data_IF_788740097330
#
_entry.id   IF_788740097330
#
_cell.length_a   1.000
_cell.length_b   1.000
_cell.length_c   1.000
_cell.angle_alpha   90.00
_cell.angle_beta   90.00
_cell.angle_gamma   90.00
#
_symmetry.space_group_name_H-M   'P 1'
#
loop_
_entity.id
_entity.type
_entity.pdbx_description
1 polymer ?
#
# COMPACT_ATOMS: atom_id res chain seq x y z
N UNK A 1 39.00 -6.35 -75.16
CA UNK A 1 39.86 -5.15 -73.71
C UNK A 1 38.44 -5.62 -72.44
N UNK A 2 39.41 -5.98 -71.62
CA UNK A 2 38.72 -5.95 -69.92
C UNK A 2 37.90 -5.36 -69.75
N UNK A 3 37.29 -4.40 -68.85
CA UNK A 3 37.14 -3.80 -67.86
C UNK A 3 35.29 -3.78 -66.80
N UNK A 4 36.00 -4.63 -66.14
CA UNK A 4 35.12 -4.29 -64.63
C UNK A 4 33.95 -4.49 -63.95
N UNK A 5 33.64 -5.50 -63.55
CA UNK A 5 32.65 -6.09 -62.45
C UNK A 5 32.88 -4.95 -61.37
N UNK A 6 31.37 -4.50 -60.71
CA UNK A 6 31.16 -3.73 -59.42
C UNK A 6 30.11 -4.57 -59.10
N UNK A 7 29.79 -5.09 -58.37
CA UNK A 7 28.94 -5.71 -57.24
C UNK A 7 28.00 -4.96 -56.12
N UNK A 8 26.70 -4.94 -56.52
CA UNK A 8 25.98 -4.15 -55.80
C UNK A 8 24.81 -5.02 -55.03
N UNK A 9 25.31 -5.68 -53.78
CA UNK A 9 24.36 -6.47 -52.90
C UNK A 9 23.87 -5.37 -52.06
N UNK A 10 22.76 -5.47 -52.68
CA UNK A 10 21.47 -4.46 -52.14
C UNK A 10 21.03 -5.71 -50.50
N UNK A 11 22.17 -5.36 -49.72
CA UNK A 11 21.76 -5.72 -48.62
C UNK A 11 20.86 -5.03 -48.11
N UNK A 12 19.69 -5.92 -48.32
CA UNK A 12 18.31 -5.57 -47.06
C UNK A 12 18.26 -5.78 -45.60
N UNK A 13 19.64 -4.88 -44.94
CA UNK A 13 20.08 -4.48 -43.41
C UNK A 13 18.55 -4.05 -42.81
N UNK A 14 17.67 -4.51 -43.04
CA UNK A 14 16.37 -4.45 -42.22
C UNK A 14 16.82 -4.20 -40.80
N UNK A 15 17.34 -2.90 -40.37
CA UNK A 15 17.82 -2.43 -39.47
C UNK A 15 16.57 -2.23 -38.82
N UNK A 16 16.33 -3.36 -37.65
CA UNK A 16 15.02 -3.18 -36.72
C UNK A 16 15.66 -1.66 -35.92
N UNK A 17 15.18 -0.72 -35.96
CA UNK A 17 15.09 0.31 -35.54
C UNK A 17 13.78 0.03 -34.27
N UNK A 18 14.35 -0.65 -33.65
CA UNK A 18 14.02 -1.05 -32.13
C UNK A 18 13.53 0.55 -31.35
N UNK A 19 13.14 1.28 -31.82
CA UNK A 19 12.86 2.47 -31.22
C UNK A 19 12.37 2.39 -29.42
N UNK A 20 13.91 2.51 -29.12
CA UNK A 20 13.76 2.31 -27.59
C UNK A 20 13.27 3.45 -26.94
N UNK A 21 11.79 3.71 -26.71
CA UNK A 21 11.38 4.59 -25.70
C UNK A 21 11.65 5.14 -24.74
N UNK A 22 12.35 6.08 -24.18
CA UNK A 22 13.17 6.34 -23.02
C UNK A 22 12.14 6.31 -22.39
N UNK A 23 12.39 4.88 -20.66
CA UNK A 23 11.29 5.01 -20.34
C UNK A 23 11.35 6.33 -18.99
N UNK A 24 10.79 6.95 -19.11
CA UNK A 24 10.34 8.42 -18.55
C UNK A 24 10.07 7.65 -16.85
N UNK A 25 11.14 7.66 -16.10
CA UNK A 25 10.90 7.10 -14.73
C UNK A 25 10.63 8.80 -13.86
N UNK A 26 9.07 8.70 -13.75
CA UNK A 26 8.51 9.86 -13.12
C UNK A 26 8.20 9.25 -11.89
N UNK A 27 9.45 9.52 -10.88
CA UNK A 27 9.64 9.18 -9.63
C UNK A 27 8.34 10.06 -8.88
N UNK A 28 7.24 9.42 -8.71
CA UNK A 28 5.62 10.61 -8.35
C UNK A 28 6.51 11.43 -6.85
N UNK A 29 6.42 12.42 -6.89
CA UNK A 29 5.78 13.42 -6.18
C UNK A 29 5.97 13.19 -4.29
N UNK A 30 6.79 12.80 -3.37
CA UNK A 30 7.33 13.20 -2.05
C UNK A 30 5.79 12.58 -1.47
N UNK A 31 4.39 12.02 -1.45
CA UNK A 31 3.16 11.31 -1.00
C UNK A 31 3.73 10.59 -0.14
N UNK A 32 3.88 10.96 1.17
CA UNK A 32 4.16 10.30 2.12
C UNK A 32 2.96 11.01 3.23
N UNK A 33 2.11 10.32 3.92
CA UNK A 33 1.12 11.07 5.12
C UNK A 33 1.25 10.02 6.21
N UNK A 34 1.04 10.10 7.31
CA UNK A 34 0.84 9.34 8.61
C UNK A 34 0.11 9.79 9.62
N UNK A 35 -0.51 8.72 10.35
CA UNK A 35 -0.93 8.98 11.81
C UNK A 35 -0.71 8.17 12.47
N UNK A 36 -0.35 8.14 14.10
CA UNK A 36 -0.49 6.98 15.22
C UNK A 36 -1.21 7.54 16.20
N UNK A 37 -1.87 6.74 16.76
CA UNK A 37 -2.63 6.77 17.60
C UNK A 37 -1.28 6.95 19.51
N UNK A 38 -1.70 7.87 20.13
CA UNK A 38 -1.04 8.35 21.26
C UNK A 38 -1.41 8.19 22.40
N UNK A 39 -2.74 7.57 22.42
CA UNK A 39 -3.60 6.83 23.65
C UNK A 39 -4.30 5.59 23.63
N UNK A 40 -4.04 4.51 24.67
CA UNK A 40 -4.86 3.31 24.15
C UNK A 40 -6.32 4.00 24.05
N UNK A 41 -6.73 2.54 23.17
CA UNK A 41 -8.08 2.92 22.81
C UNK A 41 -8.89 1.18 23.16
N UNK A 42 -10.10 1.31 23.94
CA UNK A 42 -10.52 0.22 24.46
C UNK A 42 -11.89 -0.04 22.87
N UNK A 43 -11.82 -1.42 22.81
CA UNK A 43 -12.60 -2.11 22.00
C UNK A 43 -13.46 -3.15 22.46
N UNK A 44 -14.47 -3.21 22.87
CA UNK A 44 -15.46 -4.19 23.65
C UNK A 44 -15.22 -5.14 23.02
N UNK A 45 -15.34 -6.15 23.69
CA UNK A 45 -15.71 -7.72 22.99
C UNK A 45 -17.01 -7.75 21.86
N UNK A 46 -16.41 -8.45 20.85
CA UNK A 46 -17.77 -8.35 19.62
C UNK A 46 -18.37 -7.56 19.51
N UNK A 47 -17.54 -6.12 19.39
CA UNK A 47 -17.91 -4.71 19.13
C UNK A 47 -16.59 -4.53 18.28
N UNK A 48 -17.15 -3.24 17.22
CA UNK A 48 -16.16 -2.40 16.18
C UNK A 48 -16.07 -1.18 16.66
N UNK A 49 -14.53 -0.22 17.40
CA UNK A 49 -14.61 0.83 17.24
C UNK A 49 -14.20 1.58 15.71
N UNK A 50 -14.16 2.54 14.97
CA UNK A 50 -14.16 3.32 14.13
C UNK A 50 -13.80 4.71 13.78
N UNK A 51 -12.70 5.12 12.97
CA UNK A 51 -11.99 6.23 12.68
C UNK A 51 -10.64 6.40 14.02
N UNK A 52 -10.42 5.80 14.09
CA UNK A 52 -9.15 5.29 14.76
C UNK A 52 -7.80 5.91 13.96
N UNK A 53 -7.25 6.80 14.83
CA UNK A 53 -6.03 7.55 14.07
C UNK A 53 -6.23 7.93 12.37
N UNK A 54 -6.87 9.11 12.39
CA UNK A 54 -6.94 9.89 10.92
C UNK A 54 -6.25 10.09 10.61
N UNK A 55 -6.03 10.21 8.92
CA UNK A 55 -4.98 10.86 8.02
C UNK A 55 -5.89 11.40 6.62
N UNK A 56 -5.16 12.42 6.23
CA UNK A 56 -5.77 12.95 4.95
C UNK A 56 -4.44 13.48 4.32
N UNK A 57 -4.72 13.43 2.99
CA UNK A 57 -3.54 13.73 2.69
C UNK A 57 -3.78 13.77 1.12
N UNK A 58 -3.41 14.89 -0.21
CA UNK A 58 -3.67 15.37 -1.07
C UNK A 58 -2.52 14.81 -2.16
N UNK A 59 -2.83 14.34 -3.22
CA UNK A 59 -2.02 13.65 -4.27
C UNK A 59 -1.42 14.80 -4.89
N UNK A 60 -0.22 15.18 -4.98
CA UNK A 60 0.28 16.02 -5.57
C UNK A 60 0.20 16.22 -6.88
N UNK A 61 -0.21 17.29 -7.53
CA UNK A 61 -1.32 17.99 -8.70
C UNK A 61 -0.05 17.59 -10.27
N UNK A 62 1.05 17.65 -9.44
CA UNK A 62 1.97 17.57 -10.81
C UNK A 62 3.03 15.94 -10.78
N UNK A 63 1.90 15.15 -10.04
CA UNK A 63 2.25 13.51 -10.81
C UNK A 63 1.49 13.54 -12.09
N UNK A 64 2.32 12.21 -12.21
CA UNK A 64 1.52 11.15 -13.24
C UNK A 64 -0.01 11.25 -13.06
N UNK A 65 -1.09 11.11 -14.04
CA UNK A 65 -2.78 11.15 -14.05
C UNK A 65 -3.19 10.48 -12.75
N UNK A 66 -2.34 8.98 -12.86
CA UNK A 66 -2.64 8.08 -11.99
C UNK A 66 -1.55 7.70 -11.47
N UNK A 67 -1.87 7.65 -9.95
CA UNK A 67 -0.49 6.74 -9.14
C UNK A 67 -1.09 5.74 -8.29
N UNK A 68 -0.36 4.77 -8.23
CA UNK A 68 -0.64 3.62 -7.25
C UNK A 68 0.00 4.56 -5.19
N UNK A 69 -1.41 4.35 -4.69
CA UNK A 69 -0.93 4.54 -3.71
C UNK A 69 -0.77 3.26 -2.56
N UNK A 70 0.41 3.08 -1.70
CA UNK A 70 0.59 2.05 -0.64
C UNK A 70 -0.37 2.95 0.32
N UNK A 71 -1.40 1.78 1.27
CA UNK A 71 -1.94 2.04 2.59
C UNK A 71 -2.07 1.59 3.55
N UNK A 72 -1.32 1.36 4.13
CA UNK A 72 -0.67 0.53 5.21
C UNK A 72 -1.27 0.94 6.44
N UNK A 73 -1.90 -0.33 7.57
CA UNK A 73 -2.16 0.02 8.68
C UNK A 73 -1.27 -0.94 9.85
N UNK A 74 -0.30 -0.44 10.85
CA UNK A 74 0.11 -1.79 11.98
C UNK A 74 -0.91 -1.00 13.08
N UNK A 75 -1.34 -1.95 13.48
CA UNK A 75 -2.36 -1.99 15.06
C UNK A 75 -1.61 -3.18 16.04
N UNK A 76 -1.00 -2.22 16.92
CA UNK A 76 -0.68 -3.37 18.54
C UNK A 76 -1.52 -3.26 18.82
N UNK A 77 -2.00 -4.65 19.12
CA UNK A 77 -3.76 -4.80 19.75
C UNK A 77 -3.20 -5.47 21.26
N UNK A 78 -4.13 -5.47 22.16
CA UNK A 78 -3.90 -6.17 23.68
C UNK A 78 -5.06 -6.74 23.81
N UNK A 79 -5.12 -7.89 24.11
CA UNK A 79 -5.91 -8.67 24.52
C UNK A 79 -6.61 -8.49 26.31
N UNK A 80 -7.84 -8.21 27.00
CA UNK A 80 -7.37 -7.67 28.56
C UNK A 80 -7.27 -8.96 29.06
N UNK A 81 -8.25 -10.17 29.22
CA UNK A 81 -8.10 -10.98 30.51
C UNK A 81 -8.28 -12.56 29.91
N UNK A 82 -8.44 -12.31 28.63
CA UNK A 82 -9.07 -13.75 27.74
C UNK A 82 -8.45 -13.25 26.69
N UNK A 83 -7.94 -14.68 25.89
CA UNK A 83 -8.13 -15.01 24.68
C UNK A 83 -9.10 -14.55 23.71
N UNK A 84 -9.07 -13.92 22.81
CA UNK A 84 -9.64 -13.19 21.49
C UNK A 84 -8.71 -13.18 20.34
N UNK A 85 -9.60 -12.46 19.38
CA UNK A 85 -9.20 -12.39 18.03
C UNK A 85 -9.65 -10.70 17.52
N UNK A 86 -8.81 -10.06 16.83
CA UNK A 86 -9.09 -8.68 16.60
C UNK A 86 -8.81 -8.82 14.91
N UNK A 87 -9.66 -7.76 13.75
CA UNK A 87 -9.35 -7.80 12.81
C UNK A 87 -9.11 -6.20 12.38
N UNK A 88 -8.50 -5.89 11.69
CA UNK A 88 -8.28 -4.39 11.51
C UNK A 88 -8.60 -4.33 9.64
N UNK A 89 -9.60 -3.13 9.42
CA UNK A 89 -9.73 -2.29 8.60
C UNK A 89 -9.26 -1.03 8.30
N UNK A 90 -8.66 -0.62 7.16
CA UNK A 90 -8.95 0.55 6.39
C UNK A 90 -10.47 1.26 6.23
N UNK A 91 -10.43 2.48 6.56
CA UNK A 91 -11.94 3.00 6.01
C UNK A 91 -11.98 3.81 5.15
N UNK A 92 -12.37 3.85 3.94
CA UNK A 92 -12.81 4.47 2.44
C UNK A 92 -11.59 2.96 1.72
N UNK A 93 -11.65 1.61 1.93
CA UNK A 93 -11.67 1.19 1.31
C UNK A 93 -12.00 -0.38 1.83
N UNK A 94 -12.50 -1.14 0.82
CA UNK A 94 -13.18 -2.73 0.81
C UNK A 94 -11.88 -3.67 1.61
N UNK A 95 -11.04 -3.29 2.24
CA UNK A 95 -10.17 -4.06 2.66
C UNK A 95 -9.72 -4.11 4.71
N UNK A 96 -9.87 -5.01 4.38
CA UNK A 96 -9.91 -6.22 6.00
C UNK A 96 -8.79 -7.05 6.03
N UNK A 97 -8.26 -6.97 7.47
CA UNK A 97 -7.02 -8.08 7.77
C UNK A 97 -8.06 -9.75 8.14
N UNK A 98 -7.18 -10.57 7.56
CA UNK A 98 -7.71 -11.88 8.32
C UNK A 98 -7.78 -11.92 10.26
N UNK A 99 -8.68 -12.59 10.67
CA UNK A 99 -8.69 -12.62 12.20
C UNK A 99 -7.24 -13.39 12.68
N UNK A 100 -6.94 -12.00 13.67
CA UNK A 100 -5.74 -12.67 14.20
C UNK A 100 -5.89 -12.96 15.60
N UNK A 101 -5.46 -13.96 16.32
CA UNK A 101 -6.07 -14.20 17.62
C UNK A 101 -4.52 -13.57 18.52
N UNK A 102 -4.88 -13.10 19.79
CA UNK A 102 -4.84 -12.14 20.72
C UNK A 102 -5.12 -12.91 22.22
N UNK A 103 -3.67 -13.24 22.25
CA UNK A 103 -3.36 -13.97 23.65
C UNK A 103 -4.06 -12.93 24.71
N UNK A 104 -4.50 -13.67 26.04
CA UNK A 104 -4.42 -12.87 27.33
C UNK A 104 -3.60 -12.08 27.78
N UNK A 105 -3.38 -10.72 27.59
CA UNK A 105 -2.04 -9.93 28.37
C UNK A 105 -1.20 -9.47 27.33
N UNK A 106 -1.46 -9.91 26.00
CA UNK A 106 0.08 -10.10 25.10
C UNK A 106 -0.41 -8.99 24.00
N UNK A 107 0.37 -7.89 24.32
CA UNK A 107 0.27 -7.56 22.61
C UNK A 107 1.02 -7.92 21.07
N UNK A 108 -0.05 -8.08 20.22
CA UNK A 108 -0.04 -8.61 18.83
C UNK A 108 0.03 -7.80 18.24
N UNK A 109 0.91 -7.18 17.06
CA UNK A 109 0.94 -6.69 15.82
C UNK A 109 0.07 -7.26 14.69
N UNK A 110 -1.15 -6.23 14.01
CA UNK A 110 -1.58 -6.83 13.08
C UNK A 110 -1.09 -5.76 12.05
N UNK A 111 -1.04 -6.65 10.71
CA UNK A 111 -0.81 -5.50 9.53
C UNK A 111 -2.10 -5.72 8.31
N UNK A 112 -2.13 -4.73 7.82
CA UNK A 112 -2.85 -4.47 6.69
C UNK A 112 -2.31 -3.82 5.66
N UNK A 113 -2.05 -4.13 4.45
CA UNK A 113 -1.61 -3.16 2.87
C UNK A 113 -2.36 -3.51 1.77
N UNK A 114 -3.13 -2.37 1.11
CA UNK A 114 -3.27 -2.68 0.27
C UNK A 114 -2.53 -1.33 -1.13
N UNK A 115 -2.81 -1.62 -2.37
CA UNK A 115 -2.51 -0.39 -2.95
C UNK A 115 -3.54 -0.13 -3.90
N UNK A 116 -3.94 0.84 -3.93
CA UNK A 116 -5.12 1.61 -4.58
C UNK A 116 -4.72 3.21 -5.45
N UNK A 117 -5.17 2.55 -6.85
CA UNK A 117 -4.93 3.99 -7.74
C UNK A 117 -5.74 5.29 -7.88
N UNK A 118 -4.76 6.31 -7.93
CA UNK A 118 -5.65 7.66 -7.08
C UNK A 118 -5.32 8.65 -8.52
N UNK A 119 -5.74 9.61 -8.30
CA UNK A 119 -6.11 10.56 -9.59
C UNK A 119 -4.75 12.33 -8.86
N UNK A 120 -4.26 12.49 -10.09
CA UNK A 120 -3.28 13.77 -9.57
C UNK A 120 -4.52 15.48 -9.10
N UNK A 121 -4.47 15.49 -7.64
CA UNK A 121 -5.01 16.22 -6.94
C UNK A 121 -6.14 15.52 -6.04
N UNK A 122 -6.24 14.47 -6.12
CA UNK A 122 -7.27 13.60 -5.30
C UNK A 122 -6.78 13.75 -3.87
N UNK A 123 -7.85 14.11 -2.98
CA UNK A 123 -7.70 13.69 -1.73
C UNK A 123 -7.89 12.53 -1.13
N UNK A 124 -7.53 11.75 -0.63
CA UNK A 124 -7.06 10.57 0.46
C UNK A 124 -7.09 10.63 1.66
N UNK A 125 -8.16 9.97 2.28
CA UNK A 125 -8.42 9.97 3.95
C UNK A 125 -8.62 8.72 4.06
N UNK A 126 -8.42 8.22 5.55
CA UNK A 126 -8.43 6.86 6.23
C UNK A 126 -8.06 6.78 7.28
N UNK A 127 -8.55 5.83 7.90
CA UNK A 127 -8.42 5.77 9.40
C UNK A 127 -8.69 4.07 9.62
N UNK A 128 -8.74 3.72 10.90
CA UNK A 128 -8.51 2.77 11.22
C UNK A 128 -10.15 1.92 12.18
N UNK A 129 -10.44 1.28 11.05
CA UNK A 129 -11.42 0.21 12.36
C UNK A 129 -10.82 -1.18 12.78
N UNK A 130 -11.26 -1.34 14.30
CA UNK A 130 -10.56 -2.46 14.87
C UNK A 130 -11.85 -3.61 15.45
N UNK A 131 -11.87 -4.68 15.02
CA UNK A 131 -13.15 -5.30 15.70
C UNK A 131 -12.50 -6.09 16.69
N UNK A 132 -13.16 -6.20 17.96
CA UNK A 132 -12.37 -7.57 18.85
C UNK A 132 -13.81 -8.49 18.66
N UNK A 133 -12.83 -9.43 18.74
CA UNK A 133 -14.00 -11.12 18.71
C UNK A 133 -14.71 -11.03 20.47
N UNK A 134 -15.69 -11.85 20.40
CA UNK A 134 -16.35 -11.94 21.84
C UNK A 134 -16.02 -12.44 22.69
N UNK A 135 -14.40 -12.98 22.74
CA UNK A 135 -13.81 -14.09 23.55
C UNK A 135 -13.41 -12.54 24.89
N UNK A 136 -13.08 -11.62 24.42
CA UNK A 136 -12.64 -10.95 25.15
C UNK A 136 -12.46 -9.26 24.09
N UNK A 137 -12.25 -8.16 25.25
CA UNK A 137 -12.36 -6.94 24.33
C UNK A 137 -10.76 -6.57 24.28
N UNK A 138 -10.11 -5.37 23.42
CA UNK A 138 -9.26 -5.71 22.84
C UNK A 138 -8.80 -4.01 23.73
N UNK A 139 -7.57 -3.72 23.83
CA UNK A 139 -6.93 -2.53 24.09
C UNK A 139 -5.91 -1.91 22.48
N UNK A 140 -6.14 -1.29 21.71
CA UNK A 140 -5.47 -0.78 20.87
C UNK A 140 -4.76 0.20 21.01
N UNK A 141 -3.03 -0.45 20.96
CA UNK A 141 -1.78 0.70 22.18
C UNK A 141 -1.72 1.88 21.49
N UNK A 142 -1.01 2.75 22.09
CA UNK A 142 -0.36 4.02 21.08
C UNK A 142 0.60 3.23 19.92
N UNK A 143 1.02 3.94 19.50
CA UNK A 143 1.62 4.08 18.21
C UNK A 143 1.46 3.00 17.03
N UNK A 144 0.02 2.90 17.25
CA UNK A 144 -0.62 1.74 16.28
C UNK A 144 -1.27 3.43 14.83
N UNK A 145 -0.49 2.59 13.75
CA UNK A 145 -0.78 3.97 12.49
C UNK A 145 -1.14 3.48 11.25
N UNK A 146 -1.51 4.75 10.49
CA UNK A 146 -1.92 4.51 9.16
C UNK A 146 -1.01 5.65 8.52
N UNK A 147 -0.71 4.47 7.21
CA UNK A 147 0.02 5.19 6.06
C UNK A 147 0.16 5.55 5.16
N UNK A 148 -0.01 6.30 4.23
CA UNK A 148 -0.08 6.39 2.88
C UNK A 148 1.34 6.68 1.87
N UNK A 149 1.55 6.14 1.44
CA UNK A 149 3.05 6.63 0.33
C UNK A 149 2.82 5.94 -1.12
N UNK A 150 2.99 7.08 -1.85
CA UNK A 150 3.14 6.68 -3.12
C UNK A 150 4.09 6.19 -3.88
N UNK A 151 3.29 4.62 -4.55
CA UNK A 151 4.62 4.13 -5.36
C UNK A 151 4.80 4.22 -6.57
N UNK A 152 5.79 4.41 -7.31
CA UNK A 152 6.22 4.85 -8.33
C UNK A 152 5.21 3.07 -9.50
N UNK A 153 4.27 3.58 -10.22
CA UNK A 153 3.94 2.93 -11.19
C UNK A 153 5.60 3.06 -12.60
N UNK A 154 5.84 1.85 -12.65
CA UNK A 154 6.73 1.94 -14.27
C UNK A 154 5.64 1.10 -14.91
N UNK A 155 5.44 1.94 -15.77
CA UNK A 155 4.49 1.90 -17.36
C UNK A 155 5.61 0.20 -18.06
N UNK A 156 4.61 -0.96 -17.96
CA UNK A 156 5.37 -2.26 -18.78
C UNK A 156 5.80 -3.55 -18.45
N UNK A 157 6.02 -3.24 -16.97
CA UNK A 157 5.82 -4.02 -16.23
C UNK A 157 5.07 -5.13 -15.08
N UNK A 158 4.70 -5.92 -15.53
CA UNK A 158 3.99 -6.85 -14.34
C UNK A 158 4.21 -6.70 -12.70
N UNK A 159 4.45 -6.15 -11.89
CA UNK A 159 5.26 -5.90 -10.82
C UNK A 159 4.82 -7.09 -9.52
N UNK A 160 5.31 -8.15 -9.20
CA UNK A 160 5.21 -8.60 -8.32
C UNK A 160 5.89 -8.51 -7.20
N UNK A 161 4.83 -7.66 -6.66
CA UNK A 161 5.46 -7.18 -5.09
C UNK A 161 5.68 -8.87 -3.93
N UNK A 162 6.67 -9.42 -3.87
CA UNK A 162 7.02 -10.39 -2.95
C UNK A 162 7.36 -9.88 -1.42
N UNK A 163 6.76 -9.97 -0.35
CA UNK A 163 7.57 -9.61 0.79
C UNK A 163 7.46 -11.03 1.48
N UNK A 164 8.28 -11.83 1.83
CA UNK A 164 8.95 -12.29 2.91
C UNK A 164 8.59 -12.17 4.03
N UNK A 165 7.67 -12.85 5.06
CA UNK A 165 6.84 -12.64 6.15
C UNK A 165 8.21 -13.70 6.98
N UNK A 166 8.77 -12.00 7.90
CA UNK A 166 9.95 -13.00 8.98
C UNK A 166 8.64 -13.28 9.99
#
# INVERSE_FOLDING_TARGET
>A
MLHKLIIGISALTLVLLSICTPAVALSPAGLVAYTATTIPITVPAGTSVSTIGQVTAVVPADVSPTISVAYRVILFTTASSTNTTATVALDGTSETSAAVTVPAGLTVPIFLETMLQSTAGAILEGSITVTAGSGGAVTVQPNSSVTFEAVPTFAGESEYVYKSRW
#
